data_IF_650220347007
#
_entry.id   IF_650220347007
#
_cell.length_a   1.000
_cell.length_b   1.000
_cell.length_c   1.000
_cell.angle_alpha   90.00
_cell.angle_beta   90.00
_cell.angle_gamma   90.00
#
_symmetry.space_group_name_H-M   'P 1'
#
loop_
_entity.id
_entity.type
_entity.pdbx_description
1 polymer ?
#
# COMPACT_ATOMS: atom_id res chain seq x y z
N UNK A 1 -45.88 -28.51 48.43
CA UNK A 1 -46.08 -28.46 46.57
C UNK A 1 -45.83 -27.02 46.47
N UNK A 2 -44.86 -26.09 45.90
CA UNK A 2 -44.42 -26.79 44.65
C UNK A 2 -43.22 -26.88 44.71
N UNK A 3 -42.39 -27.10 44.34
CA UNK A 3 -40.73 -27.03 43.59
C UNK A 3 -40.84 -26.31 42.35
N UNK A 4 -40.26 -25.37 41.88
CA UNK A 4 -39.50 -25.19 41.02
C UNK A 4 -39.86 -24.76 39.61
N UNK A 5 -39.83 -23.50 39.29
CA UNK A 5 -39.96 -22.89 38.33
C UNK A 5 -39.10 -21.55 38.14
N UNK A 6 -38.00 -22.13 37.94
CA UNK A 6 -37.17 -20.76 37.79
C UNK A 6 -35.53 -21.01 37.05
N UNK A 7 -35.58 -22.51 35.99
CA UNK A 7 -35.18 -22.23 35.38
C UNK A 7 -34.75 -21.74 33.62
N UNK A 8 -35.76 -21.37 33.36
CA UNK A 8 -36.26 -20.06 32.34
C UNK A 8 -35.24 -19.09 31.88
N UNK A 9 -34.21 -18.36 32.94
CA UNK A 9 -33.67 -17.34 32.42
C UNK A 9 -32.42 -17.81 32.26
N UNK A 10 -31.26 -18.56 32.65
CA UNK A 10 -30.49 -19.34 32.60
C UNK A 10 -29.97 -19.67 31.17
N UNK A 11 -31.20 -20.42 31.03
CA UNK A 11 -31.48 -21.37 29.40
C UNK A 11 -31.00 -19.97 28.10
N UNK A 12 -31.53 -19.22 28.53
CA UNK A 12 -32.07 -17.88 27.25
C UNK A 12 -30.99 -17.13 27.15
N UNK A 13 -29.95 -16.65 28.71
CA UNK A 13 -29.07 -16.05 28.99
C UNK A 13 -28.16 -17.43 27.80
N UNK A 14 -27.93 -18.36 27.91
CA UNK A 14 -26.92 -19.30 27.32
C UNK A 14 -27.11 -19.58 25.81
N UNK A 15 -28.21 -19.20 25.75
CA UNK A 15 -28.88 -19.42 24.25
C UNK A 15 -28.54 -18.22 23.24
N UNK A 16 -28.57 -16.95 24.13
CA UNK A 16 -27.95 -15.66 24.09
C UNK A 16 -26.72 -15.73 23.73
N UNK A 17 -26.33 -16.01 24.41
CA UNK A 17 -24.82 -16.25 24.29
C UNK A 17 -24.17 -16.66 23.89
N UNK A 18 -24.13 -18.07 23.61
CA UNK A 18 -24.15 -19.05 22.00
C UNK A 18 -24.61 -18.54 20.99
N UNK A 19 -25.77 -17.63 20.89
CA UNK A 19 -25.87 -17.24 19.29
C UNK A 19 -25.20 -16.14 18.95
N UNK A 20 -24.86 -14.99 20.22
CA UNK A 20 -23.52 -14.14 20.03
C UNK A 20 -22.12 -14.95 19.95
N UNK A 21 -22.00 -15.78 20.40
CA UNK A 21 -20.48 -16.19 19.88
C UNK A 21 -20.69 -17.27 18.56
N UNK A 22 -21.60 -17.42 18.10
CA UNK A 22 -21.84 -18.17 17.18
C UNK A 22 -22.68 -17.20 15.98
N UNK A 23 -22.51 -16.04 16.08
CA UNK A 23 -22.98 -14.93 15.46
C UNK A 23 -21.42 -14.14 15.18
N UNK A 24 -20.53 -14.19 16.20
CA UNK A 24 -18.73 -13.73 15.89
C UNK A 24 -18.20 -14.08 14.66
N UNK A 25 -18.53 -15.20 14.00
CA UNK A 25 -17.86 -15.61 13.07
C UNK A 25 -18.37 -15.06 11.56
N UNK A 26 -17.57 -13.72 11.50
CA UNK A 26 -17.20 -12.94 10.26
C UNK A 26 -16.81 -11.76 10.39
N UNK A 27 -15.98 -11.17 9.62
CA UNK A 27 -15.81 -9.69 9.52
C UNK A 27 -16.66 -8.73 9.76
N UNK A 28 -16.76 -8.21 10.86
CA UNK A 28 -17.85 -7.03 11.36
C UNK A 28 -18.21 -6.19 10.56
N UNK A 29 -19.38 -6.12 9.60
CA UNK A 29 -19.94 -4.92 9.14
C UNK A 29 -19.55 -3.60 9.76
N UNK A 30 -18.84 -2.45 9.13
CA UNK A 30 -18.61 -1.37 10.08
C UNK A 30 -19.18 -0.16 9.27
N UNK A 31 -19.94 0.25 9.74
CA UNK A 31 -20.48 1.67 8.73
C UNK A 31 -19.54 2.75 8.76
N UNK A 32 -18.59 2.57 9.90
CA UNK A 32 -17.98 3.83 10.19
C UNK A 32 -16.66 3.75 9.07
N UNK A 33 -16.27 2.71 9.19
CA UNK A 33 -14.90 1.81 8.26
C UNK A 33 -15.57 2.30 6.92
N UNK A 34 -16.67 1.70 6.41
CA UNK A 34 -17.40 2.06 5.26
C UNK A 34 -17.34 3.36 4.99
N UNK A 35 -18.18 4.13 5.78
CA UNK A 35 -18.22 5.59 5.18
C UNK A 35 -16.72 6.24 5.45
N UNK A 36 -15.68 6.06 6.24
CA UNK A 36 -14.08 6.62 5.38
C UNK A 36 -13.62 6.00 4.64
N UNK A 37 -13.95 4.89 3.99
CA UNK A 37 -13.10 4.17 2.94
C UNK A 37 -13.81 4.56 1.62
N UNK A 38 -15.25 4.89 1.98
CA UNK A 38 -16.27 5.44 0.53
C UNK A 38 -15.70 7.08 0.17
N UNK A 39 -15.18 7.72 1.75
CA UNK A 39 -15.17 9.26 1.18
C UNK A 39 -13.69 9.29 0.71
N UNK A 40 -12.41 8.07 1.01
CA UNK A 40 -11.20 8.38 0.63
C UNK A 40 -11.40 8.01 -0.69
N UNK A 41 -12.08 7.00 -1.14
CA UNK A 41 -12.10 6.38 -2.62
C UNK A 41 -12.74 7.34 -3.58
N UNK A 42 -13.82 8.23 -3.01
CA UNK A 42 -14.07 9.28 -3.59
C UNK A 42 -13.53 10.94 -3.99
N UNK A 43 -12.70 11.02 -2.47
CA UNK A 43 -11.59 11.90 -2.31
C UNK A 43 -10.34 11.68 -3.47
N UNK A 44 -9.97 10.47 -3.50
CA UNK A 44 -8.87 9.88 -4.60
C UNK A 44 -9.32 10.50 -5.92
N UNK A 45 -10.65 9.54 -6.51
CA UNK A 45 -11.30 10.28 -7.65
C UNK A 45 -11.52 11.70 -8.38
N UNK A 46 -11.87 12.18 -6.97
CA UNK A 46 -11.74 14.04 -7.59
C UNK A 46 -10.61 14.24 -7.78
N UNK A 47 -9.58 14.33 -7.17
CA UNK A 47 -8.22 14.87 -7.14
C UNK A 47 -7.84 14.35 -8.84
N UNK A 48 -8.35 13.03 -9.00
CA UNK A 48 -7.64 12.79 -10.26
C UNK A 48 -8.74 13.39 -11.53
N UNK A 49 -9.85 13.95 -11.13
CA UNK A 49 -10.30 14.26 -12.25
C UNK A 49 -10.66 15.81 -12.32
N UNK A 50 -10.32 16.52 -11.53
CA UNK A 50 -10.07 17.82 -11.23
C UNK A 50 -8.50 18.33 -11.83
N UNK A 51 -7.75 17.16 -12.05
CA UNK A 51 -6.11 17.21 -12.73
C UNK A 51 -6.02 16.89 -14.36
N UNK A 52 -6.69 18.21 -14.88
CA UNK A 52 -6.35 18.28 -15.76
C UNK A 52 -4.90 18.20 -16.80
N UNK A 53 -4.26 17.96 -15.57
CA UNK A 53 -2.53 18.15 -16.02
C UNK A 53 -1.97 16.39 -15.41
N UNK A 54 -1.61 15.90 -16.31
CA UNK A 54 -0.37 14.64 -15.50
C UNK A 54 0.53 15.05 -14.74
N UNK A 55 0.89 16.25 -14.82
CA UNK A 55 2.57 16.91 -14.41
C UNK A 55 2.07 16.99 -12.89
N UNK A 56 0.86 17.74 -13.12
CA UNK A 56 0.03 17.69 -11.58
C UNK A 56 -0.32 16.91 -10.02
N UNK A 57 -0.84 16.10 -11.25
CA UNK A 57 -1.24 14.61 -10.31
C UNK A 57 0.38 13.71 -10.26
N UNK A 58 1.35 13.58 -11.32
CA UNK A 58 3.05 13.28 -11.19
C UNK A 58 3.46 13.85 -9.86
N UNK A 59 3.51 15.45 -9.84
CA UNK A 59 3.92 16.04 -8.43
C UNK A 59 3.46 16.07 -7.44
N UNK A 60 1.91 15.72 -7.46
CA UNK A 60 1.48 15.38 -5.74
C UNK A 60 1.83 14.16 -5.28
N UNK A 61 2.60 12.88 -6.41
CA UNK A 61 2.49 11.69 -6.04
C UNK A 61 4.11 12.05 -5.42
N UNK A 62 4.94 12.81 -5.74
CA UNK A 62 6.11 13.08 -5.52
C UNK A 62 7.40 12.97 -6.46
N UNK A 63 6.50 13.37 -7.60
CA UNK A 63 7.67 12.84 -8.79
C UNK A 63 7.66 13.94 -9.73
N UNK A 64 9.01 14.61 -9.95
CA UNK A 64 8.76 15.87 -10.89
C UNK A 64 10.11 15.09 -12.10
N UNK A 65 9.57 16.01 -12.77
CA UNK A 65 10.96 15.64 -14.38
C UNK A 65 11.10 17.06 -13.95
N UNK A 66 12.74 17.27 -14.53
CA UNK A 66 13.27 18.61 -15.07
C UNK A 66 12.52 19.59 -16.06
N UNK A 67 12.08 19.04 -16.98
CA UNK A 67 11.41 19.36 -18.11
C UNK A 67 9.76 19.97 -17.61
N UNK A 68 9.17 19.52 -16.83
CA UNK A 68 8.47 20.01 -15.75
C UNK A 68 7.96 20.77 -14.96
N UNK A 69 9.53 21.28 -14.23
CA UNK A 69 9.72 21.90 -12.91
C UNK A 69 9.12 23.60 -13.64
N UNK A 70 9.02 24.03 -14.71
CA UNK A 70 8.46 25.70 -15.32
C UNK A 70 6.80 25.64 -14.80
N UNK A 71 6.41 24.33 -14.95
CA UNK A 71 4.73 23.99 -14.54
C UNK A 71 4.48 24.33 -13.37
N UNK A 72 5.39 24.46 -12.41
CA UNK A 72 5.06 24.35 -10.55
C UNK A 72 5.19 25.84 -10.52
N UNK A 73 4.33 26.27 -9.23
CA UNK A 73 4.82 27.43 -8.51
C UNK A 73 6.08 27.01 -7.50
N UNK A 74 6.66 29.07 -7.39
CA UNK A 74 7.68 28.36 -6.85
C UNK A 74 7.62 29.06 -5.27
N UNK A 75 8.09 28.25 -4.11
CA UNK A 75 8.48 29.44 -3.08
C UNK A 75 9.02 30.15 -3.24
N UNK A 76 8.84 31.40 -2.31
CA UNK A 76 9.74 32.33 -1.75
C UNK A 76 11.15 32.06 -1.85
N UNK A 77 11.46 31.12 -1.33
CA UNK A 77 13.47 30.76 -1.60
C UNK A 77 13.38 30.35 -2.76
N UNK A 78 12.61 30.33 -3.79
CA UNK A 78 12.27 29.97 -5.44
C UNK A 78 12.39 28.79 -5.74
N UNK A 79 12.12 27.29 -4.41
CA UNK A 79 11.86 26.09 -5.09
C UNK A 79 10.39 25.66 -5.54
N UNK A 80 10.16 24.60 -6.96
CA UNK A 80 9.25 24.27 -7.05
C UNK A 80 7.98 23.29 -5.96
N UNK A 81 6.87 23.73 -6.11
CA UNK A 81 5.79 23.17 -4.93
C UNK A 81 4.46 22.98 -5.78
N UNK A 82 4.19 22.30 -5.57
CA UNK A 82 2.59 21.76 -5.69
C UNK A 82 1.83 21.85 -4.55
N UNK A 83 0.66 22.60 -4.68
CA UNK A 83 -0.41 22.80 -3.56
C UNK A 83 -1.85 22.54 -3.95
N UNK A 84 -2.75 21.61 -3.05
CA UNK A 84 -4.11 21.31 -3.16
C UNK A 84 -5.03 21.13 -2.15
N UNK A 85 -5.97 22.10 -2.04
CA UNK A 85 -7.11 22.18 -0.72
C UNK A 85 -8.79 21.93 -1.35
N UNK A 86 -9.06 21.30 -0.49
CA UNK A 86 -10.57 21.55 -0.54
C UNK A 86 -11.54 21.52 0.93
N UNK A 87 -12.76 21.98 0.15
CA UNK A 87 -13.65 21.40 1.45
C UNK A 87 -14.72 20.82 1.05
N UNK A 88 -15.45 19.95 1.30
CA UNK A 88 -16.62 18.58 1.06
C UNK A 88 -17.88 19.39 1.36
N UNK A 89 -18.61 19.56 0.42
CA UNK A 89 -20.23 20.26 0.68
C UNK A 89 -21.24 18.94 1.30
N UNK A 90 -21.91 19.82 1.93
CA UNK A 90 -23.28 19.39 2.06
C UNK A 90 -23.46 18.00 1.78
N UNK A 91 -23.43 18.10 -0.05
CA UNK A 91 -23.89 16.72 -1.00
C UNK A 91 -22.29 16.02 -0.95
N UNK A 92 -21.51 15.88 -0.22
CA UNK A 92 -20.35 15.04 -0.38
C UNK A 92 -19.64 15.00 -1.97
N UNK A 93 -19.38 15.82 -2.01
CA UNK A 93 -18.80 17.03 -3.48
C UNK A 93 -17.76 17.53 -2.69
N UNK A 94 -16.15 17.30 -3.71
CA UNK A 94 -15.26 17.89 -3.29
C UNK A 94 -14.87 19.20 -4.08
N UNK A 95 -14.49 20.18 -3.87
CA UNK A 95 -14.59 21.27 -3.87
C UNK A 95 -13.15 21.69 -4.02
N UNK A 96 -12.09 21.46 -4.95
CA UNK A 96 -10.75 21.02 -5.03
C UNK A 96 -9.92 22.21 -5.91
N UNK A 97 -8.96 22.97 -5.28
CA UNK A 97 -8.24 23.95 -5.42
C UNK A 97 -6.79 23.68 -5.82
N UNK A 98 -6.30 23.73 -6.82
CA UNK A 98 -4.99 23.63 -6.97
C UNK A 98 -3.99 25.46 -6.95
N UNK A 99 -2.87 25.34 -6.48
CA UNK A 99 -1.97 26.58 -6.54
C UNK A 99 -2.61 27.66 -5.53
N UNK A 100 -3.54 27.48 -4.71
CA UNK A 100 -4.15 28.96 -4.03
C UNK A 100 -3.78 28.66 -3.10
N UNK A 101 -3.94 30.13 -2.20
CA UNK A 101 -3.81 30.49 -0.59
C UNK A 101 -4.45 29.58 0.02
N UNK A 102 -3.60 28.64 0.80
CA UNK A 102 -4.47 28.03 1.79
C UNK A 102 -5.63 28.71 2.53
N UNK A 103 -7.25 28.50 2.47
CA UNK A 103 -8.05 28.67 3.55
C UNK A 103 -7.59 28.50 4.77
N UNK A 104 -8.50 29.14 5.65
CA UNK A 104 -8.35 29.24 7.24
C UNK A 104 -9.17 27.82 7.24
N UNK A 105 -10.21 27.52 6.77
CA UNK A 105 -10.83 26.33 6.47
C UNK A 105 -10.79 25.18 5.58
N UNK A 106 -10.31 24.34 5.31
CA UNK A 106 -10.79 23.15 4.95
C UNK A 106 -10.35 21.60 5.45
N UNK A 107 -10.91 20.64 4.70
CA UNK A 107 -11.02 19.49 4.82
C UNK A 107 -10.40 18.32 4.46
N UNK A 108 -9.68 18.83 3.56
CA UNK A 108 -8.20 18.16 2.46
C UNK A 108 -7.65 19.27 2.40
N UNK A 109 -6.12 18.69 2.80
CA UNK A 109 -5.10 19.87 2.42
C UNK A 109 -3.55 19.11 1.80
N UNK A 110 -3.42 19.48 0.73
CA UNK A 110 -1.49 18.66 0.30
C UNK A 110 -0.86 19.64 -0.22
N UNK A 111 0.10 19.35 0.21
CA UNK A 111 1.74 20.43 -0.36
C UNK A 111 2.70 19.48 -0.41
N UNK A 112 3.69 19.70 -1.99
CA UNK A 112 4.82 19.06 -1.96
C UNK A 112 5.67 20.37 -2.17
N UNK A 113 6.88 19.68 -1.80
CA UNK A 113 7.81 21.00 -1.99
C UNK A 113 9.17 20.10 -2.59
N UNK A 114 9.68 20.78 -3.62
CA UNK A 114 10.57 19.70 -4.45
C UNK A 114 11.98 20.93 -4.52
N UNK A 115 12.89 20.60 -3.45
CA UNK A 115 14.14 21.42 -2.89
C UNK A 115 14.92 20.44 -3.65
N UNK A 116 15.95 21.44 -4.75
CA UNK A 116 17.19 21.55 -5.63
C UNK A 116 18.57 20.71 -4.53
N UNK A 117 18.77 19.97 -4.78
CA UNK A 117 20.37 19.50 -4.01
C UNK A 117 21.39 18.93 -4.76
N UNK A 118 22.44 19.59 -4.17
CA UNK A 118 23.71 18.81 -4.86
C UNK A 118 24.39 17.32 -4.04
N UNK A 119 24.75 16.52 -4.24
CA UNK A 119 24.92 15.54 -3.58
C UNK A 119 26.38 14.98 -4.70
N UNK A 120 27.74 15.03 -4.17
CA UNK A 120 28.45 14.18 -5.02
C UNK A 120 28.86 14.80 -6.74
N UNK A 121 28.33 16.09 -6.82
CA UNK A 121 27.80 16.65 -8.14
C UNK A 121 26.78 16.13 -9.14
N UNK A 122 26.25 15.44 -8.37
CA UNK A 122 24.80 14.92 -8.76
C UNK A 122 23.55 15.73 -8.22
N UNK A 123 22.57 16.17 -8.89
CA UNK A 123 21.59 16.68 -8.90
C UNK A 123 20.67 15.89 -8.54
N UNK A 124 19.62 16.32 -7.18
CA UNK A 124 18.79 15.41 -6.58
C UNK A 124 17.91 16.11 -5.96
N UNK A 125 16.51 15.84 -5.76
CA UNK A 125 15.53 16.35 -4.85
C UNK A 125 15.52 16.02 -3.75
N UNK A 126 15.53 16.99 -2.61
CA UNK A 126 14.78 16.74 -1.64
C UNK A 126 13.01 16.61 -1.68
N UNK A 127 12.65 15.71 -1.49
CA UNK A 127 10.60 16.30 -1.41
C UNK A 127 10.44 15.93 -0.34
N UNK A 128 9.78 16.90 -0.09
CA UNK A 128 8.71 16.40 1.40
C UNK A 128 7.21 17.11 0.70
N UNK A 129 6.65 16.25 1.79
CA UNK A 129 5.03 15.96 1.08
C UNK A 129 4.58 15.64 2.63
N UNK A 130 3.41 16.50 2.76
CA UNK A 130 2.14 16.91 3.93
C UNK A 130 0.92 16.58 2.93
N UNK A 131 0.11 15.61 3.94
CA UNK A 131 -0.86 15.67 3.42
C UNK A 131 -2.31 15.77 4.66
N UNK A 132 -3.17 16.37 4.91
CA UNK A 132 -4.17 16.25 5.67
C UNK A 132 -5.20 15.93 5.43
N UNK A 133 -5.90 15.22 5.74
CA UNK A 133 -7.59 14.97 5.28
C UNK A 133 -8.59 14.48 6.71
N UNK A 134 -10.03 15.37 7.05
CA UNK A 134 -11.00 15.46 8.02
C UNK A 134 -11.78 14.26 7.90
N UNK A 135 -11.46 13.02 7.18
CA UNK A 135 -11.95 11.92 7.43
C UNK A 135 -12.55 10.83 8.32
N UNK A 136 -13.41 10.76 9.15
CA UNK A 136 -13.39 9.93 10.19
C UNK A 136 -13.89 8.68 10.17
N UNK A 137 -13.76 7.60 10.96
CA UNK A 137 -14.69 6.36 11.02
C UNK A 137 -13.48 5.14 10.92
N UNK A 138 -11.93 5.53 10.72
CA UNK A 138 -11.13 4.41 10.96
C UNK A 138 -9.55 4.75 11.24
N UNK A 139 -8.91 4.11 12.48
CA UNK A 139 -7.85 3.94 12.72
C UNK A 139 -6.88 2.86 11.72
N UNK A 140 -5.84 2.97 12.33
CA UNK A 140 -4.28 2.08 11.49
C UNK A 140 -4.64 0.55 12.25
N UNK A 141 -4.88 0.78 14.08
CA UNK A 141 -5.16 -0.49 14.98
C UNK A 141 -6.54 -1.67 14.31
N UNK A 142 -7.31 -0.49 13.76
CA UNK A 142 -8.31 -1.52 13.25
C UNK A 142 -7.84 -2.29 11.88
N UNK A 143 -7.16 -1.96 10.82
CA UNK A 143 -6.35 -3.06 10.29
C UNK A 143 -5.96 -4.19 10.74
N UNK A 144 -5.27 -3.61 11.88
CA UNK A 144 -4.43 -4.75 12.86
C UNK A 144 -5.29 -5.93 13.37
N UNK A 145 -6.37 -5.34 13.99
CA UNK A 145 -7.47 -6.10 13.92
C UNK A 145 -8.28 -6.70 13.16
N UNK A 146 -8.30 -6.52 11.62
CA UNK A 146 -8.86 -7.35 11.22
C UNK A 146 -7.95 -8.50 10.26
N UNK A 147 -6.63 -7.90 10.15
CA UNK A 147 -5.93 -8.74 9.34
C UNK A 147 -5.43 -9.66 10.55
N UNK A 148 -5.90 -9.77 12.32
CA UNK A 148 -5.48 -10.90 12.78
C UNK A 148 -6.61 -11.54 12.62
N UNK A 149 -8.04 -11.14 12.86
CA UNK A 149 -9.05 -11.95 13.20
C UNK A 149 -9.39 -12.92 11.31
N UNK A 150 -8.79 -12.46 10.46
CA UNK A 150 -8.06 -12.94 9.30
C UNK A 150 -7.80 -13.93 9.21
N UNK A 151 -6.71 -13.97 9.29
CA UNK A 151 -5.91 -14.95 9.73
C UNK A 151 -6.28 -15.95 10.60
N UNK A 152 -7.11 -15.71 11.61
CA UNK A 152 -7.55 -16.91 12.59
C UNK A 152 -8.41 -17.71 11.43
N UNK A 153 -9.47 -17.03 11.00
CA UNK A 153 -10.20 -17.22 9.99
C UNK A 153 -9.71 -18.39 8.55
N UNK A 154 -8.57 -17.79 8.09
CA UNK A 154 -8.13 -18.65 7.53
C UNK A 154 -7.78 -19.88 7.76
N UNK A 155 -7.03 -20.36 8.96
CA UNK A 155 -6.42 -21.16 9.89
C UNK A 155 -7.70 -22.05 10.26
N UNK A 156 -8.94 -21.42 10.39
CA UNK A 156 -10.34 -22.42 10.40
C UNK A 156 -10.85 -22.97 9.10
N UNK A 157 -11.31 -24.46 9.24
CA UNK A 157 -12.23 -24.57 7.81
C UNK A 157 -13.06 -24.02 7.49
N UNK A 158 -14.11 -24.42 8.56
CA UNK A 158 -15.31 -23.61 8.60
C UNK A 158 -15.50 -21.82 8.50
N UNK A 159 -14.67 -21.27 9.22
CA UNK A 159 -14.79 -19.98 9.34
C UNK A 159 -14.29 -19.38 7.69
N UNK A 160 -13.23 -20.23 6.82
CA UNK A 160 -12.41 -19.35 5.88
C UNK A 160 -13.57 -20.10 4.63
N UNK A 161 -14.45 -21.89 4.68
CA UNK A 161 -15.62 -21.32 4.27
C UNK A 161 -16.66 -20.38 4.12
N UNK A 162 -16.72 -20.39 5.63
CA UNK A 162 -17.56 -18.96 5.79
C UNK A 162 -17.75 -17.36 5.31
N UNK A 163 -15.97 -17.37 5.15
CA UNK A 163 -15.32 -16.14 4.92
C UNK A 163 -15.44 -15.89 3.12
N UNK A 164 -15.25 -17.04 2.23
CA UNK A 164 -15.13 -17.65 1.08
C UNK A 164 -17.04 -17.22 0.41
N UNK A 165 -17.74 -17.65 1.25
CA UNK A 165 -19.25 -17.59 0.92
C UNK A 165 -20.42 -15.97 1.45
N UNK A 166 -19.20 -15.16 1.92
CA UNK A 166 -20.03 -13.99 2.38
C UNK A 166 -19.40 -13.06 2.44
N UNK A 167 -17.84 -13.00 2.15
CA UNK A 167 -17.06 -11.72 1.74
C UNK A 167 -17.25 -11.53 0.25
N UNK A 168 -17.73 -10.43 -0.08
CA UNK A 168 -17.83 -9.82 -1.70
C UNK A 168 -16.22 -9.70 -1.93
N UNK A 169 -15.46 -9.43 -1.47
CA UNK A 169 -14.06 -9.08 -1.88
C UNK A 169 -13.55 -10.51 -2.19
N UNK A 170 -13.26 -11.90 -1.52
CA UNK A 170 -13.12 -12.87 -1.72
C UNK A 170 -13.78 -13.60 -3.01
N UNK A 171 -14.67 -13.06 -2.85
CA UNK A 171 -15.65 -13.73 -3.98
C UNK A 171 -15.41 -12.95 -5.33
N UNK A 172 -14.87 -11.86 -5.43
CA UNK A 172 -14.48 -10.97 -6.44
C UNK A 172 -13.55 -11.49 -6.52
N UNK A 173 -12.44 -11.59 -6.58
CA UNK A 173 -10.69 -12.14 -6.28
C UNK A 173 -10.94 -13.32 -7.14
N UNK A 174 -11.53 -14.38 -6.74
CA UNK A 174 -12.11 -15.65 -6.94
C UNK A 174 -13.25 -16.22 -8.38
N UNK A 175 -13.74 -15.04 -8.50
CA UNK A 175 -14.36 -14.68 -9.73
C UNK A 175 -13.36 -14.24 -10.53
N UNK A 176 -12.51 -12.90 -10.59
CA UNK A 176 -11.62 -12.81 -11.39
C UNK A 176 -10.06 -13.32 -12.14
N UNK A 177 -9.88 -14.18 -10.58
CA UNK A 177 -8.48 -15.23 -10.75
C UNK A 177 -8.72 -16.34 -10.30
N UNK A 178 -7.97 -17.34 -10.91
CA UNK A 178 -8.19 -18.45 -10.17
C UNK A 178 -7.82 -18.46 -8.57
N UNK A 179 -8.70 -18.82 -7.41
CA UNK A 179 -7.79 -18.71 -6.57
C UNK A 179 -7.60 -20.43 -5.82
N UNK A 180 -6.94 -20.75 -5.34
CA UNK A 180 -6.54 -22.00 -4.38
C UNK A 180 -6.17 -21.57 -3.28
N UNK A 181 -6.20 -22.77 -2.34
CA UNK A 181 -5.52 -22.49 -0.68
C UNK A 181 -5.37 -24.01 -0.79
N UNK A 182 -3.88 -23.96 -0.27
CA UNK A 182 -3.00 -24.77 -0.36
C UNK A 182 -2.31 -24.90 1.32
N UNK A 183 -2.36 -26.18 1.82
CA UNK A 183 -1.88 -25.99 3.23
C UNK A 183 -0.58 -27.53 2.95
N UNK A 184 0.80 -26.37 3.92
CA UNK A 184 1.72 -27.45 4.14
C UNK A 184 1.99 -27.53 5.81
N UNK A 185 2.80 -27.96 6.59
CA UNK A 185 3.36 -27.81 7.95
C UNK A 185 3.36 -26.62 8.75
N UNK A 186 3.61 -25.63 7.85
CA UNK A 186 3.94 -24.28 8.16
C UNK A 186 3.22 -23.55 7.95
N UNK A 187 2.74 -23.69 6.38
CA UNK A 187 1.71 -22.67 6.25
C UNK A 187 0.03 -22.84 5.78
N UNK A 188 -0.84 -22.00 5.54
CA UNK A 188 -1.97 -21.99 4.93
C UNK A 188 -1.12 -21.36 4.01
N UNK A 189 -1.42 -21.32 2.79
CA UNK A 189 -1.44 -20.49 1.36
C UNK A 189 -2.39 -20.33 0.08
N UNK A 190 -2.83 -18.79 0.20
CA UNK A 190 -3.85 -18.43 -0.07
C UNK A 190 -3.03 -18.15 -1.63
N UNK A 191 -3.77 -18.58 -2.71
CA UNK A 191 -2.77 -18.15 -4.13
C UNK A 191 -3.95 -17.56 -5.18
N UNK A 192 -3.60 -16.29 -6.05
CA UNK A 192 -4.44 -16.00 -6.69
C UNK A 192 -3.60 -15.67 -7.74
N UNK A 193 -4.39 -16.59 -8.87
CA UNK A 193 -3.63 -16.68 -10.29
C UNK A 193 -4.13 -15.68 -10.94
N UNK A 194 -3.28 -15.04 -12.05
CA UNK A 194 -3.65 -14.17 -12.94
C UNK A 194 -4.22 -14.98 -14.43
N UNK A 195 -5.09 -15.73 -15.09
CA UNK A 195 -5.07 -16.48 -15.80
C UNK A 195 -6.08 -16.23 -17.26
N UNK A 196 -6.36 -16.65 -18.23
CA UNK A 196 -7.29 -16.63 -19.42
C UNK A 196 -8.40 -16.25 -18.88
N UNK A 197 -9.12 -16.79 -17.74
CA UNK A 197 -10.21 -16.15 -17.50
C UNK A 197 -9.98 -14.96 -17.29
N UNK A 198 -9.15 -14.15 -16.33
CA UNK A 198 -8.92 -13.31 -15.85
C UNK A 198 -8.67 -12.24 -17.36
N UNK A 199 -8.25 -12.77 -18.29
CA UNK A 199 -7.67 -11.84 -19.62
C UNK A 199 -9.31 -11.79 -20.32
N UNK A 200 -10.21 -12.53 -20.22
CA UNK A 200 -11.28 -12.42 -21.05
C UNK A 200 -11.99 -11.04 -19.75
N UNK A 201 -11.91 -10.63 -18.99
CA UNK A 201 -13.08 -10.35 -17.97
C UNK A 201 -12.23 -8.87 -17.76
N UNK A 202 -10.62 -9.15 -17.90
CA UNK A 202 -10.25 -7.58 -17.53
C UNK A 202 -8.85 -7.78 -18.25
N UNK A 203 -9.03 -7.23 -19.13
CA UNK A 203 -7.63 -7.25 -20.44
C UNK A 203 -6.71 -6.83 -20.22
N UNK A 204 -6.64 -5.35 -19.87
CA UNK A 204 -5.84 -4.72 -19.16
C UNK A 204 -5.08 -4.66 -18.08
N UNK A 205 -5.65 -5.37 -16.96
CA UNK A 205 -5.13 -5.48 -16.19
C UNK A 205 -4.22 -6.72 -16.02
N UNK A 206 -4.95 -8.03 -17.12
CA UNK A 206 -3.88 -9.03 -17.59
C UNK A 206 -2.72 -8.93 -18.28
N UNK A 207 -2.51 -7.77 -18.69
CA UNK A 207 -1.48 -7.40 -19.90
C UNK A 207 -0.69 -6.72 -18.82
N UNK A 208 -1.08 -5.70 -17.74
CA UNK A 208 -0.18 -4.88 -17.18
C UNK A 208 0.75 -5.53 -16.35
N UNK A 209 -0.61 -5.89 -15.33
CA UNK A 209 0.17 -6.47 -13.90
C UNK A 209 0.34 -8.00 -14.48
N UNK A 210 -0.09 -8.96 -15.28
CA UNK A 210 -0.15 -10.25 -15.23
C UNK A 210 1.62 -10.54 -16.04
N UNK A 211 2.15 -9.38 -17.06
CA UNK A 211 3.05 -9.49 -17.56
C UNK A 211 4.29 -8.79 -16.25
N UNK A 212 3.95 -8.12 -15.59
CA UNK A 212 4.88 -7.80 -14.74
C UNK A 212 5.01 -8.82 -13.53
N UNK A 213 3.47 -8.99 -12.89
CA UNK A 213 4.28 -10.48 -12.29
C UNK A 213 5.37 -11.03 -13.01
N UNK A 214 4.96 -11.97 -14.22
CA UNK A 214 5.66 -12.94 -14.45
C UNK A 214 7.37 -12.24 -14.85
N UNK A 215 7.38 -11.01 -15.14
CA UNK A 215 9.38 -10.30 -15.13
C UNK A 215 9.36 -10.36 -13.60
N UNK A 216 8.98 -10.48 -12.53
CA UNK A 216 8.98 -10.64 -11.40
C UNK A 216 9.23 -11.87 -10.78
N UNK A 217 10.34 -12.09 -9.66
CA UNK A 217 10.22 -12.37 -8.34
C UNK A 217 9.71 -11.67 -7.18
N UNK A 218 9.47 -11.72 -6.10
CA UNK A 218 9.08 -11.29 -5.26
C UNK A 218 9.03 -12.53 -3.75
N UNK A 219 10.04 -12.00 -2.42
CA UNK A 219 9.83 -12.90 -1.08
C UNK A 219 9.88 -11.94 -0.24
N UNK A 220 8.93 -12.18 0.17
CA UNK A 220 8.49 -10.86 1.69
C UNK A 220 8.11 -11.39 2.86
N UNK A 221 8.45 -11.09 3.48
CA UNK A 221 8.36 -11.52 5.01
C UNK A 221 8.45 -10.26 5.78
N UNK A 222 7.06 -10.43 6.64
CA UNK A 222 6.65 -9.79 7.48
C UNK A 222 6.63 -9.94 8.52
N UNK A 223 7.25 -9.78 10.25
CA UNK A 223 7.02 -10.13 10.87
C UNK A 223 7.13 -8.53 12.30
N UNK A 224 6.02 -9.05 13.46
CA UNK A 224 6.30 -8.46 15.01
C UNK A 224 8.09 -8.46 15.09
N UNK A 225 8.54 -7.33 15.27
CA UNK A 225 9.90 -7.30 15.61
C UNK A 225 9.83 -8.02 17.67
N UNK A 226 9.10 -7.60 17.93
CA UNK A 226 8.90 -8.16 19.12
C UNK A 226 8.09 -9.44 19.71
N UNK A 227 7.59 -10.56 18.48
CA UNK A 227 7.22 -11.35 18.53
C UNK A 227 7.69 -12.29 17.06
N UNK A 228 8.74 -12.48 16.75
CA UNK A 228 9.03 -12.65 15.52
C UNK A 228 8.04 -14.14 15.13
N UNK A 229 7.52 -14.76 15.94
CA UNK A 229 7.02 -15.95 15.57
C UNK A 229 5.30 -15.07 14.97
N UNK A 230 5.53 -14.13 14.81
CA UNK A 230 4.12 -13.27 14.63
C UNK A 230 4.64 -13.15 13.00
N UNK A 231 4.59 -13.67 12.03
CA UNK A 231 5.07 -13.35 10.89
C UNK A 231 3.92 -14.18 9.93
N UNK A 232 4.22 -13.33 8.57
CA UNK A 232 3.58 -14.10 7.32
C UNK A 232 4.43 -14.14 6.21
N UNK A 233 4.18 -14.30 5.19
CA UNK A 233 5.51 -14.35 3.52
C UNK A 233 4.41 -14.32 2.78
N UNK A 234 4.74 -13.39 1.95
CA UNK A 234 4.12 -12.80 0.52
C UNK A 234 4.94 -13.44 -0.80
N UNK A 235 4.44 -14.13 -1.56
CA UNK A 235 5.80 -14.40 -2.81
C UNK A 235 4.82 -14.50 -4.09
N UNK A 236 6.01 -14.36 -5.21
CA UNK A 236 5.22 -14.76 -6.35
C UNK A 236 5.85 -16.00 -7.22
N UNK A 237 4.95 -16.59 -8.15
CA UNK A 237 5.50 -17.52 -8.88
C UNK A 237 4.41 -17.47 -10.32
N UNK A 238 5.61 -16.61 -11.66
CA UNK A 238 5.17 -16.46 -12.52
C UNK A 238 3.80 -15.21 -11.85
N UNK A 239 2.36 -15.10 -12.87
CA UNK A 239 1.77 -15.07 -13.02
C UNK A 239 0.65 -15.08 -11.28
N UNK A 240 0.77 -16.27 -10.56
CA UNK A 240 0.19 -16.31 -9.21
C UNK A 240 0.95 -15.37 -7.99
N UNK A 241 0.29 -14.89 -7.47
CA UNK A 241 0.69 -13.91 -5.72
C UNK A 241 0.33 -15.08 -4.90
N UNK A 242 0.71 -15.83 -3.99
CA UNK A 242 0.69 -16.44 -3.15
C UNK A 242 0.67 -15.92 -1.83
N UNK A 243 0.04 -15.46 -0.78
CA UNK A 243 0.02 -15.19 0.74
C UNK A 243 0.16 -16.29 1.49
N UNK A 244 1.13 -16.31 2.73
CA UNK A 244 1.25 -17.35 3.08
C UNK A 244 1.65 -17.05 4.80
N UNK A 245 0.01 -17.82 5.80
CA UNK A 245 -0.34 -17.30 6.82
C UNK A 245 0.25 -18.63 7.66
N UNK A 246 0.85 -18.46 8.81
CA UNK A 246 0.64 -19.57 9.82
C UNK A 246 0.15 -20.69 9.99
N UNK A 247 0.52 -21.49 10.11
CA UNK A 247 -0.69 -22.50 10.57
C UNK A 247 -0.52 -22.75 12.01
N UNK A 248 -1.90 -22.61 12.59
CA UNK A 248 -1.97 -22.18 14.39
C UNK A 248 -1.49 -21.08 15.19
N UNK A 249 -1.88 -19.52 14.30
CA UNK A 249 -1.20 -18.49 15.15
C UNK A 249 -1.94 -18.44 16.25
N UNK A 250 -0.84 -17.63 17.31
CA UNK A 250 -1.25 -17.30 18.62
C UNK A 250 -2.90 -16.83 18.67
N UNK A 251 -3.23 -15.95 19.64
CA UNK A 251 -4.72 -15.34 19.90
C UNK A 251 -4.58 -13.76 19.72
N UNK A 252 -3.29 -13.63 20.07
CA UNK A 252 -2.75 -12.26 20.57
C UNK A 252 -2.14 -12.07 18.56
N UNK A 253 -1.60 -12.66 17.86
CA UNK A 253 -1.28 -12.49 16.49
C UNK A 253 -1.27 -11.45 15.95
N UNK A 254 -0.43 -10.07 15.83
CA UNK A 254 -0.77 -8.83 15.13
C UNK A 254 -1.64 -8.19 15.62
N UNK A 255 -2.47 -8.61 16.80
CA UNK A 255 -3.23 -7.74 17.55
C UNK A 255 -3.11 -6.21 17.77
N UNK A 256 -1.58 -5.84 18.41
CA UNK A 256 -1.20 -4.87 18.76
C UNK A 256 0.28 -4.73 18.35
N UNK A 257 1.17 -4.45 17.17
CA UNK A 257 2.46 -4.69 17.13
C UNK A 257 3.08 -3.59 17.32
N UNK A 258 4.12 -3.33 17.86
CA UNK A 258 5.14 -2.10 18.14
C UNK A 258 5.90 -1.70 17.35
N UNK A 259 6.81 -2.84 16.10
CA UNK A 259 7.52 -2.27 15.03
C UNK A 259 7.36 -3.81 14.45
N UNK A 260 6.79 -3.45 12.97
CA UNK A 260 6.74 -4.94 12.20
C UNK A 260 7.82 -4.37 11.55
N UNK A 261 8.79 -5.78 10.75
CA UNK A 261 9.83 -5.53 9.89
C UNK A 261 9.43 -6.13 8.59
N UNK A 262 9.71 -5.82 7.51
CA UNK A 262 9.10 -6.33 6.14
C UNK A 262 10.78 -6.69 5.79
N UNK A 263 11.37 -7.85 5.28
CA UNK A 263 12.57 -7.89 4.45
C UNK A 263 11.92 -8.83 3.03
N UNK A 264 12.78 -8.07 2.50
CA UNK A 264 12.21 -8.06 0.48
C UNK A 264 13.63 -8.85 0.03
N UNK A 265 13.50 -9.93 -1.00
CA UNK A 265 14.15 -10.25 -2.25
C UNK A 265 13.13 -9.86 -3.07
N UNK A 266 13.46 -8.95 -4.05
CA UNK A 266 12.78 -8.96 -5.57
C UNK A 266 14.16 -8.91 -6.51
N UNK A 267 13.67 -9.71 -7.29
CA UNK A 267 14.10 -10.50 -8.71
C UNK A 267 13.34 -9.38 -9.68
N UNK A 268 13.87 -8.45 -10.76
CA UNK A 268 13.20 -7.59 -11.99
C UNK A 268 13.52 -8.05 -13.43
N UNK A 269 13.25 -8.90 -14.14
CA UNK A 269 13.38 -9.05 -15.39
C UNK A 269 13.03 -8.30 -16.56
N UNK A 270 14.14 -7.24 -17.18
CA UNK A 270 13.20 -6.31 -18.50
C UNK A 270 14.58 -6.01 -19.16
N UNK A 271 13.80 -5.95 -20.74
CA UNK A 271 14.78 -5.88 -21.09
C UNK A 271 16.04 -6.30 -21.47
N UNK A 272 16.30 -7.81 -21.35
CA UNK A 272 17.50 -8.29 -21.65
C UNK A 272 18.44 -8.20 -19.64
N UNK A 273 17.56 -7.46 -19.05
CA UNK A 273 18.58 -7.17 -17.83
C UNK A 273 17.57 -7.94 -16.42
N UNK A 274 18.42 -8.23 -15.75
CA UNK A 274 17.91 -9.21 -14.32
C UNK A 274 18.44 -8.40 -13.20
N UNK A 275 17.55 -7.62 -12.35
CA UNK A 275 17.73 -6.92 -10.86
C UNK A 275 17.35 -7.84 -10.38
N UNK A 276 18.70 -7.97 -9.33
CA UNK A 276 18.44 -8.53 -8.21
C UNK A 276 18.92 -8.12 -6.60
N UNK A 277 17.39 -7.74 -5.97
CA UNK A 277 17.71 -7.02 -4.28
C UNK A 277 17.82 -7.65 -3.63
N UNK A 278 18.49 -8.38 -2.64
CA UNK A 278 18.63 -9.22 -1.36
C UNK A 278 18.31 -8.63 -0.27
N UNK A 279 17.79 -8.90 0.81
CA UNK A 279 17.65 -8.05 2.53
C UNK A 279 17.08 -7.13 2.10
N UNK A 280 16.11 -6.42 1.47
CA UNK A 280 15.89 -4.83 1.32
C UNK A 280 14.91 -5.41 2.87
N UNK A 281 15.00 -4.54 3.81
CA UNK A 281 14.58 -4.22 5.28
C UNK A 281 14.02 -2.78 5.38
N UNK A 282 12.61 -2.88 5.57
CA UNK A 282 12.21 -1.60 5.98
C UNK A 282 11.31 -2.09 7.19
N UNK A 283 11.12 -0.82 7.98
CA UNK A 283 10.78 -0.88 9.36
C UNK A 283 9.51 0.06 9.74
N UNK A 284 8.11 -0.17 10.23
CA UNK A 284 7.08 0.23 10.52
C UNK A 284 7.02 0.64 11.64
N UNK A 285 7.13 1.25 12.70
CA UNK A 285 6.89 1.59 14.25
C UNK A 285 5.18 1.77 14.41
N UNK A 286 4.67 1.53 15.45
CA UNK A 286 3.53 1.67 15.51
C UNK A 286 2.89 1.53 17.05
N UNK A 287 2.16 3.49 17.18
CA UNK A 287 2.01 3.68 18.38
C UNK A 287 0.74 4.19 18.61
N UNK A 288 0.03 3.20 19.40
CA UNK A 288 -1.83 3.19 19.94
C UNK A 288 -1.71 3.99 20.81
N UNK A 289 -2.20 5.04 20.67
CA UNK A 289 -2.82 5.63 22.51
C UNK A 289 -4.09 5.76 22.19
N UNK A 290 -5.02 6.68 23.29
CA UNK A 290 -6.36 6.15 23.44
C UNK A 290 -7.21 7.33 22.22
N UNK A 291 -6.44 8.24 21.68
CA UNK A 291 -6.62 9.33 21.01
C UNK A 291 -5.86 9.21 19.55
N UNK A 292 -4.92 8.87 19.57
CA UNK A 292 -3.96 9.15 18.41
C UNK A 292 -3.03 7.77 18.14
N UNK A 293 -3.30 7.45 16.59
CA UNK A 293 -2.33 6.27 16.51
C UNK A 293 -1.56 7.16 15.79
N UNK A 294 -0.31 6.30 15.46
CA UNK A 294 1.12 7.17 14.51
C UNK A 294 1.57 5.85 14.07
N UNK A 295 1.98 5.77 12.47
CA UNK A 295 2.87 4.82 12.00
C UNK A 295 4.03 5.86 11.28
N UNK A 296 5.10 5.01 11.66
CA UNK A 296 6.66 5.64 11.73
C UNK A 296 7.14 4.60 10.39
N UNK A 297 7.42 5.05 9.45
CA UNK A 297 8.10 4.15 8.62
C UNK A 297 9.06 4.63 8.10
N UNK A 298 10.46 3.33 7.61
CA UNK A 298 11.75 3.74 6.92
C UNK A 298 12.80 2.90 6.48
N UNK A 299 13.31 3.05 5.64
CA UNK A 299 14.46 1.61 5.46
C UNK A 299 15.36 1.70 5.90
N UNK A 300 16.03 0.57 6.25
CA UNK A 300 16.52 -0.12 7.39
C UNK A 300 18.11 -0.44 6.50
N UNK A 301 17.94 -0.98 5.85
CA UNK A 301 19.46 -1.74 5.00
C UNK A 301 18.59 -2.19 4.08
N UNK A 302 19.98 -2.69 2.52
CA UNK A 302 19.54 -3.23 1.73
C UNK A 302 21.17 -4.49 1.74
N UNK A 303 20.73 -5.45 1.57
CA UNK A 303 22.17 -6.79 1.22
C UNK A 303 23.00 -6.63 0.63
N UNK A 304 22.15 -7.41 -0.65
CA UNK A 304 23.22 -7.50 -1.72
C UNK A 304 21.89 -6.58 -2.81
N UNK A 305 22.67 -6.08 -4.01
CA UNK A 305 22.41 -5.56 -5.00
C UNK A 305 23.37 -6.58 -6.65
N UNK A 306 22.60 -6.94 -7.04
CA UNK A 306 23.19 -7.26 -8.49
C UNK A 306 22.43 -7.29 -10.01
N UNK A 307 22.99 -6.88 -10.78
CA UNK A 307 22.75 -6.23 -12.03
C UNK A 307 23.20 -6.64 -12.99
N UNK A 308 22.61 -8.33 -14.05
CA UNK A 308 23.09 -9.13 -14.85
C UNK A 308 22.53 -8.94 -16.46
N UNK A 309 23.27 -9.03 -17.42
CA UNK A 309 22.19 -9.29 -18.45
C UNK A 309 22.78 -8.21 -19.38
N UNK A 310 22.12 -8.04 -20.69
CA UNK A 310 22.63 -7.23 -21.48
C UNK A 310 21.30 -6.63 -21.94
N UNK A 311 21.23 -5.43 -22.37
CA UNK A 311 19.90 -4.14 -22.32
C UNK A 311 19.71 -4.67 -24.10
N UNK A 312 18.19 -4.89 -23.98
CA UNK A 312 17.72 -5.08 -25.30
C UNK A 312 18.69 -6.35 -26.02
N UNK A 313 19.01 -7.51 -24.95
CA UNK A 313 19.62 -8.45 -25.47
C UNK A 313 21.00 -8.48 -26.13
N UNK A 314 21.19 -7.74 -27.11
CA UNK A 314 22.14 -7.37 -28.24
C UNK A 314 23.39 -6.08 -27.57
N UNK A 315 23.13 -4.98 -26.20
CA UNK A 315 23.99 -3.98 -25.96
C UNK A 315 24.52 -4.69 -24.47
N UNK A 316 25.83 -5.19 -24.56
CA UNK A 316 26.73 -5.54 -23.18
C UNK A 316 26.30 -4.18 -22.78
N UNK A 317 26.26 -4.83 -21.03
CA UNK A 317 25.82 -3.57 -19.94
C UNK A 317 27.07 -2.72 -20.10
N UNK A 318 28.31 -2.98 -20.25
CA UNK A 318 29.42 -1.89 -20.83
C UNK A 318 28.86 -1.06 -21.88
N UNK A 319 28.33 -1.31 -23.17
CA UNK A 319 27.58 -0.33 -23.99
C UNK A 319 26.33 0.45 -23.28
N UNK A 320 25.57 0.21 -22.66
CA UNK A 320 24.39 0.51 -22.11
C UNK A 320 25.20 1.77 -20.74
N UNK A 321 26.23 2.11 -20.32
CA UNK A 321 27.15 2.36 -19.09
C UNK A 321 27.32 3.82 -20.22
N UNK A 322 27.17 4.00 -21.58
CA UNK A 322 27.35 5.43 -22.13
C UNK A 322 26.18 5.79 -22.34
N UNK A 323 24.84 5.79 -22.54
CA UNK A 323 23.58 6.30 -22.25
C UNK A 323 22.88 6.32 -20.88
N UNK A 324 23.60 6.10 -20.00
CA UNK A 324 23.00 5.79 -18.63
C UNK A 324 24.56 6.82 -17.85
N UNK A 325 24.05 8.12 -17.32
CA UNK A 325 25.21 8.89 -16.69
C UNK A 325 25.77 7.35 -15.62
N UNK A 326 26.97 7.19 -15.41
CA UNK A 326 27.04 6.47 -14.57
C UNK A 326 27.13 4.99 -14.73
N UNK A 327 28.09 3.99 -14.84
CA UNK A 327 27.59 2.20 -14.75
C UNK A 327 25.93 2.43 -14.06
N UNK A 328 25.14 1.24 -14.41
CA UNK A 328 24.14 1.20 -14.11
C UNK A 328 24.15 0.16 -12.50
N UNK A 329 24.94 -0.15 -12.18
CA UNK A 329 25.28 -0.54 -10.81
C UNK A 329 25.45 0.83 -10.07
N UNK A 330 26.16 1.78 -10.35
CA UNK A 330 26.56 2.90 -9.83
C UNK A 330 25.42 3.68 -9.49
N UNK A 331 24.02 3.88 -10.51
CA UNK A 331 22.91 4.21 -10.83
C UNK A 331 21.75 3.59 -9.39
N UNK A 332 21.73 1.89 -9.19
CA UNK A 332 21.14 1.48 -8.70
C UNK A 332 21.47 2.07 -6.90
N UNK A 333 23.26 1.88 -6.91
CA UNK A 333 23.68 2.39 -6.22
C UNK A 333 23.59 3.73 -5.17
N UNK A 334 23.61 4.22 -5.74
CA UNK A 334 22.95 5.91 -5.97
C UNK A 334 21.39 5.77 -5.28
N UNK A 335 20.63 4.99 -6.03
CA UNK A 335 18.89 4.97 -5.76
C UNK A 335 19.47 4.53 -4.21
N UNK A 336 19.63 3.14 -3.75
CA UNK A 336 19.21 2.47 -2.51
C UNK A 336 20.13 3.14 -1.62
N UNK A 337 21.41 4.50 -1.97
CA UNK A 337 21.86 5.09 -0.68
C UNK A 337 20.96 6.11 -0.09
N UNK A 338 20.17 7.15 -1.51
CA UNK A 338 19.50 8.11 -1.57
C UNK A 338 17.86 7.56 0.05
N UNK A 339 17.33 6.09 -0.46
CA UNK A 339 16.78 5.45 -0.19
C UNK A 339 16.77 5.19 1.50
N UNK A 340 17.82 4.62 1.66
CA UNK A 340 18.13 4.30 3.41
C UNK A 340 18.88 5.21 4.19
N UNK A 341 20.15 5.71 3.35
CA UNK A 341 21.03 6.44 4.57
C UNK A 341 20.55 8.11 3.66
N UNK A 342 20.07 8.64 2.77
CA UNK A 342 20.06 10.07 2.32
C UNK A 342 21.63 10.44 2.41
N UNK A 343 21.65 11.30 1.75
CA UNK A 343 22.78 12.43 1.85
C UNK A 343 23.60 12.92 2.54
N UNK A 344 22.73 13.09 4.19
CA UNK A 344 23.12 13.45 5.34
C UNK A 344 23.27 11.94 6.51
N UNK A 345 23.23 10.83 5.73
CA UNK A 345 23.06 9.34 6.62
C UNK A 345 22.39 9.95 7.75
N UNK A 346 21.37 10.33 7.77
CA UNK A 346 20.00 10.26 8.93
C UNK A 346 19.19 9.68 8.75
N UNK A 347 18.84 8.67 8.05
CA UNK A 347 17.61 8.05 7.18
C UNK A 347 17.34 9.23 6.06
N UNK A 348 17.40 7.89 4.79
CA UNK A 348 16.49 8.23 3.40
C UNK A 348 15.18 8.15 3.59
N UNK A 349 14.35 7.65 2.70
CA UNK A 349 13.02 7.77 2.67
C UNK A 349 12.14 7.36 4.20
N UNK A 350 11.60 8.30 4.11
CA UNK A 350 10.86 8.42 5.45
C UNK A 350 8.96 8.64 5.57
N UNK A 351 8.32 8.01 6.11
CA UNK A 351 6.76 8.00 6.10
C UNK A 351 6.73 8.46 7.79
N UNK A 352 5.59 9.61 8.20
CA UNK A 352 5.12 9.59 9.36
C UNK A 352 3.61 9.91 9.09
N UNK A 353 2.67 9.16 9.94
CA UNK A 353 1.24 9.10 9.53
C UNK A 353 0.85 9.39 11.04
N UNK A 354 -0.28 10.24 11.23
CA UNK A 354 -0.71 10.34 12.59
C UNK A 354 -2.54 10.28 12.07
N UNK A 355 -3.18 9.50 13.09
CA UNK A 355 -4.21 9.88 12.83
C UNK A 355 -5.29 9.99 14.16
N UNK A 356 -5.25 11.24 14.24
CA UNK A 356 -5.76 12.11 15.94
C UNK A 356 -7.72 12.26 15.71
N UNK A 357 -7.66 11.41 16.63
CA UNK A 357 -9.56 11.69 16.99
C UNK A 357 -9.76 13.17 18.00
N UNK A 358 -10.29 14.25 17.66
CA UNK A 358 -10.80 15.52 17.79
C UNK A 358 -12.24 15.06 18.60
N UNK A 359 -12.39 16.63 18.94
CA UNK A 359 -13.77 16.41 19.45
C UNK A 359 -14.75 17.14 18.31
N UNK A 360 -14.45 17.36 17.30
CA UNK A 360 -15.10 17.73 16.16
C UNK A 360 -14.98 16.64 14.82
N UNK A 361 -14.37 15.63 15.26
CA UNK A 361 -13.95 14.79 14.23
C UNK A 361 -12.48 14.03 14.39
N UNK A 362 -11.98 13.71 13.25
CA UNK A 362 -10.63 13.32 13.06
C UNK A 362 -9.86 13.99 11.71
N UNK A 363 -8.80 13.82 12.46
CA UNK A 363 -7.70 14.92 11.54
C UNK A 363 -6.19 13.70 11.37
N UNK A 364 -6.28 13.05 10.35
CA UNK A 364 -5.51 12.32 9.67
C UNK A 364 -4.30 13.18 8.75
N UNK A 365 -2.97 12.86 8.94
CA UNK A 365 -1.77 13.97 8.20
C UNK A 365 -0.89 12.65 7.82
N UNK A 366 -0.44 12.90 6.51
CA UNK A 366 0.61 12.06 6.44
C UNK A 366 1.69 12.95 6.20
N UNK A 367 2.63 12.40 6.17
CA UNK A 367 4.03 13.15 5.92
C UNK A 367 4.89 12.54 5.54
N UNK A 368 5.58 12.58 4.31
CA UNK A 368 6.87 11.85 3.67
C UNK A 368 7.76 12.65 3.25
N UNK A 369 9.14 12.17 3.66
CA UNK A 369 10.39 12.89 2.96
C UNK A 369 10.80 11.71 1.82
N UNK A 370 11.37 11.77 0.91
CA UNK A 370 12.62 11.62 0.05
C UNK A 370 13.74 12.14 -0.42
N UNK A 371 14.60 11.43 -0.54
CA UNK A 371 15.37 11.91 -1.50
C UNK A 371 15.65 11.31 -3.02
N UNK A 372 15.14 12.13 -4.14
CA UNK A 372 15.67 11.11 -5.60
C UNK A 372 16.41 12.43 -6.45
N UNK A 373 16.90 11.16 -7.53
CA UNK A 373 17.68 11.68 -8.46
C UNK A 373 16.66 12.60 -9.25
N UNK A 374 17.03 13.80 -9.92
CA UNK A 374 16.21 14.79 -10.90
C UNK A 374 16.26 14.34 -12.22
N UNK A 375 17.08 13.24 -12.66
CA UNK A 375 17.09 12.41 -13.54
C UNK A 375 16.99 11.15 -13.41
N UNK A 376 15.47 10.97 -13.45
CA UNK A 376 14.86 9.34 -13.30
C UNK A 376 15.13 8.30 -14.60
N UNK A 377 15.63 7.64 -14.27
CA UNK A 377 15.59 6.19 -15.40
C UNK A 377 14.65 4.88 -14.96
N UNK A 378 13.99 5.20 -16.20
CA UNK A 378 12.48 4.32 -15.62
C UNK A 378 12.85 2.45 -16.27
N UNK A 379 12.56 1.58 -15.52
CA UNK A 379 12.75 0.48 -15.96
C UNK A 379 12.12 -0.50 -16.96
N UNK A 380 10.79 0.37 -16.91
CA UNK A 380 9.71 -0.14 -17.40
C UNK A 380 9.14 0.96 -18.54
N UNK A 381 9.76 2.09 -18.88
CA UNK A 381 9.54 3.04 -19.28
C UNK A 381 9.05 3.01 -21.01
N UNK A 382 9.73 2.28 -21.64
CA UNK A 382 9.80 1.84 -22.99
C UNK A 382 8.62 0.49 -23.03
N UNK A 383 7.98 -0.11 -22.27
CA UNK A 383 7.46 -1.29 -22.17
C UNK A 383 5.92 -1.22 -22.65
N UNK A 384 5.87 -2.45 -23.85
CA UNK A 384 4.19 -2.08 -24.07
C UNK A 384 3.18 -2.27 -23.00
N UNK A 385 3.61 -2.83 -22.05
CA UNK A 385 2.58 -3.08 -21.52
C UNK A 385 2.22 -1.41 -20.40
N UNK A 386 2.59 -0.67 -20.74
CA UNK A 386 2.70 1.13 -20.31
C UNK A 386 1.77 1.49 -21.08
N UNK A 387 1.51 1.02 -22.33
CA UNK A 387 0.46 1.31 -23.93
C UNK A 387 -0.79 1.03 -23.38
N UNK A 388 -1.21 -0.56 -22.91
CA UNK A 388 -1.87 -1.42 -22.69
C UNK A 388 -2.83 -0.84 -21.67
N UNK A 389 -3.95 0.19 -22.27
CA UNK A 389 -5.17 0.27 -21.72
C UNK A 389 -5.72 -0.25 -20.25
N UNK A 390 -5.89 0.88 -19.17
CA UNK A 390 -6.60 0.91 -18.25
C UNK A 390 -6.72 -0.33 -17.42
N UNK A 391 -6.12 -0.31 -16.23
CA UNK A 391 -5.87 -1.51 -15.15
C UNK A 391 -7.32 -1.05 -14.25
N UNK A 392 -8.00 0.08 -14.44
CA UNK A 392 -8.46 0.45 -13.76
C UNK A 392 -9.88 0.05 -13.63
N UNK A 393 -10.63 -0.81 -14.57
CA UNK A 393 -11.36 -1.43 -14.11
C UNK A 393 -11.81 -2.22 -13.78
N UNK A 394 -10.36 -3.14 -13.36
CA UNK A 394 -10.19 -4.24 -12.21
C UNK A 394 -10.39 -3.18 -10.96
N UNK A 395 -9.39 -2.87 -10.61
CA UNK A 395 -9.15 -1.82 -9.04
C UNK A 395 -10.58 -1.12 -9.13
N UNK A 396 -11.15 -0.48 -9.94
CA UNK A 396 -12.55 0.04 -9.78
C UNK A 396 -13.46 -1.32 -9.23
N UNK A 397 -13.38 -2.28 -9.79
CA UNK A 397 -14.71 -3.21 -9.44
C UNK A 397 -13.88 -4.05 -7.73
N UNK A 398 -13.03 -3.96 -7.52
CA UNK A 398 -12.18 -4.56 -6.70
C UNK A 398 -12.28 -3.52 -5.80
N UNK A 399 -11.95 -2.06 -5.17
CA UNK A 399 -12.76 -1.33 -4.50
C UNK A 399 -14.54 -1.38 -4.41
N UNK A 400 -15.30 -1.44 -5.12
CA UNK A 400 -16.48 -1.53 -4.65
C UNK A 400 -16.62 -3.28 -3.72
N UNK A 401 -16.12 -4.59 -3.80
CA UNK A 401 -16.08 -5.21 -3.61
C UNK A 401 -15.49 -5.37 -2.33
N UNK A 402 -14.47 -4.71 -2.00
CA UNK A 402 -14.06 -4.40 -0.56
C UNK A 402 -15.14 -3.78 0.28
N UNK A 403 -15.61 -2.63 -0.25
CA UNK A 403 -16.39 -1.25 0.38
C UNK A 403 -17.55 -2.50 0.75
N UNK A 404 -18.30 -3.24 -0.23
CA UNK A 404 -19.54 -4.33 0.10
C UNK A 404 -18.97 -4.99 1.35
N UNK A 405 -17.99 -5.32 1.93
CA UNK A 405 -17.89 -5.95 2.95
C UNK A 405 -17.55 -5.61 4.27
N UNK A 406 -17.71 -4.33 4.12
CA UNK A 406 -17.73 -3.06 5.48
C UNK A 406 -18.87 -3.12 5.51
N UNK A 407 -20.03 -3.02 4.51
CA UNK A 407 -21.39 -2.66 4.59
C UNK A 407 -22.34 -3.72 4.70
#
# INVERSE_FOLDING_TARGET
>A
MAFLKKRYKLETYFICTLLFVSVSNCFQKNENHYQFWKGYDYLQRSIKSTSKNEVYFSALAGSLSEENESQLLKTPEGYPFLSLHGTLDNQQNWNLHWNEPEPPKYDYSAKVTFTPKLWEDREIYAVERKIVHKLSGYQPRDFFKWFHDFVLAVNDHNAYQSLKTSSQNLKFLCSAMQCHITENAEWHTLEFTINDETKAKFPGFYQRTGSRLEKTKLNLEIWDKFNPTHKLKITNQGKTIQFHFPVNPPLDYFQSPKEIRFLGDIEIKSFGITVKIQNLEYKLKTTFDKQTDTLDGQFVRIGKKEINGNFFYVIPQGFVNFFIPGNMDEYFSEFFTLLIQGTQGRGGSQLHVTFKKTERGQINTITTYNETKRKRFSLFGGDDSQKASNDFDFFAAWEDAMLKDLK
#
